data_IF_220431503677
#
_entry.id   IF_220431503677
#
_cell.length_a   1.000
_cell.length_b   1.000
_cell.length_c   1.000
_cell.angle_alpha   90.00
_cell.angle_beta   90.00
_cell.angle_gamma   90.00
#
_symmetry.space_group_name_H-M   'P 1'
#
loop_
_entity.id
_entity.type
_entity.pdbx_description
1 polymer ?
#
# COMPACT_ATOMS: atom_id res chain seq x y z
N UNK A 1 18.70 3.67 -12.76
CA UNK A 1 18.60 3.32 -11.76
C UNK A 1 17.71 2.14 -10.80
N UNK A 2 17.85 1.34 -10.28
CA UNK A 2 17.06 0.97 -9.58
C UNK A 2 16.58 0.89 -8.29
N UNK A 3 14.82 0.85 -8.39
CA UNK A 3 14.41 1.25 -7.21
C UNK A 3 14.28 0.68 -6.25
N UNK A 4 14.61 0.97 -5.19
CA UNK A 4 15.26 0.83 -3.81
C UNK A 4 14.00 0.43 -2.92
N UNK A 5 12.94 -0.09 -3.30
CA UNK A 5 12.06 0.08 -2.54
C UNK A 5 12.03 -2.15 -2.60
N UNK A 6 13.17 -2.50 -2.94
CA UNK A 6 13.27 -3.98 -3.02
C UNK A 6 13.52 -4.50 -1.63
N UNK A 7 13.47 -5.44 -1.14
CA UNK A 7 13.29 -6.01 -0.03
C UNK A 7 11.85 -6.12 1.12
N UNK A 8 12.11 -6.45 2.31
CA UNK A 8 10.66 -6.62 3.48
C UNK A 8 10.74 -5.72 3.89
N UNK A 9 9.66 -5.51 4.07
CA UNK A 9 9.56 -4.14 5.31
C UNK A 9 8.17 -4.48 6.24
N UNK A 10 8.29 -3.93 7.43
CA UNK A 10 7.20 -4.27 8.59
C UNK A 10 6.54 -2.64 9.48
N UNK A 11 5.61 -2.74 8.94
CA UNK A 11 4.78 -1.45 9.88
C UNK A 11 5.13 -1.54 11.20
N UNK A 12 5.63 -0.10 11.39
CA UNK A 12 6.23 -0.08 12.94
C UNK A 12 5.33 0.85 13.17
N UNK A 13 5.09 2.04 13.00
CA UNK A 13 4.49 3.45 13.07
C UNK A 13 3.25 3.70 12.46
N UNK A 14 1.93 3.44 12.82
CA UNK A 14 0.90 3.56 11.44
C UNK A 14 0.04 5.14 12.42
N UNK A 15 -0.76 5.75 11.28
CA UNK A 15 -1.45 6.86 11.72
C UNK A 15 -2.67 6.79 11.55
N UNK A 16 -2.96 5.17 13.25
CA UNK A 16 -4.24 4.06 12.71
C UNK A 16 -5.32 4.88 12.80
N UNK A 17 -5.58 5.88 13.62
CA UNK A 17 -6.99 7.06 13.52
C UNK A 17 -7.65 7.27 12.26
N UNK A 18 -6.42 7.96 11.63
CA UNK A 18 -6.37 8.59 10.28
C UNK A 18 -6.50 7.29 8.74
N UNK A 19 -6.55 6.38 9.48
CA UNK A 19 -5.62 5.22 8.46
C UNK A 19 -6.98 4.55 8.31
N UNK A 20 -8.14 4.35 9.51
CA UNK A 20 -9.38 4.07 9.50
C UNK A 20 -10.36 4.81 9.12
N UNK A 21 -10.17 6.23 9.08
CA UNK A 21 -11.18 7.44 8.82
C UNK A 21 -10.86 6.84 6.95
N UNK A 22 -9.78 6.76 6.54
CA UNK A 22 -9.61 6.74 4.96
C UNK A 22 -10.33 4.94 4.77
N UNK A 23 -10.33 4.11 5.62
CA UNK A 23 -10.50 2.60 5.71
C UNK A 23 -12.21 2.82 5.08
N UNK A 24 -12.71 3.74 6.32
CA UNK A 24 -14.45 4.06 6.55
C UNK A 24 -14.95 4.87 5.38
N UNK A 25 -14.53 5.62 4.87
CA UNK A 25 -14.69 5.91 3.79
C UNK A 25 -14.69 5.20 2.41
N UNK A 26 -13.82 4.64 2.02
CA UNK A 26 -14.03 3.58 1.07
C UNK A 26 -14.74 1.89 0.98
N UNK A 27 -15.47 2.01 2.68
CA UNK A 27 -16.53 0.64 2.38
C UNK A 27 -16.42 -0.39 2.99
N UNK A 28 -15.06 -0.09 3.74
CA UNK A 28 -14.63 -1.10 4.62
C UNK A 28 -15.36 -1.65 5.94
N UNK A 29 -16.18 -2.41 6.22
CA UNK A 29 -16.88 -2.86 7.59
C UNK A 29 -15.83 -2.58 8.60
N UNK A 30 -17.03 -2.22 9.79
CA UNK A 30 -16.20 -2.05 11.08
C UNK A 30 -15.65 -3.14 11.72
N UNK A 31 -15.87 -4.26 11.70
CA UNK A 31 -14.83 -5.29 12.13
C UNK A 31 -13.88 -5.75 11.28
N UNK A 32 -13.77 -5.64 9.84
CA UNK A 32 -12.96 -5.71 8.91
C UNK A 32 -11.49 -4.35 9.55
N UNK A 33 -12.06 -2.95 9.77
CA UNK A 33 -11.22 -1.95 10.36
C UNK A 33 -10.99 -2.28 11.49
N UNK A 34 -11.48 -3.00 12.45
CA UNK A 34 -11.19 -3.36 13.86
C UNK A 34 -10.05 -4.38 13.76
N UNK A 35 -10.33 -5.43 13.11
CA UNK A 35 -8.89 -6.19 12.80
C UNK A 35 -7.77 -5.64 11.90
N UNK A 36 -7.81 -4.88 10.69
CA UNK A 36 -7.02 -4.23 10.38
C UNK A 36 -5.92 -3.14 11.06
N UNK A 37 -6.56 -2.21 12.62
CA UNK A 37 -6.03 -1.00 12.70
C UNK A 37 -4.83 -1.61 13.70
N UNK A 38 -4.82 -2.87 14.28
CA UNK A 38 -3.89 -3.30 15.33
C UNK A 38 -2.99 -4.62 14.13
N UNK A 39 -3.18 -4.63 13.22
CA UNK A 39 -2.31 -5.54 12.52
C UNK A 39 -0.34 -4.62 12.09
N UNK A 40 0.14 -5.67 11.78
CA UNK A 40 1.67 -5.19 11.58
C UNK A 40 1.96 -5.37 10.54
N UNK A 41 1.73 -5.44 9.25
CA UNK A 41 1.78 -5.99 8.19
C UNK A 41 3.06 -5.76 7.50
N UNK A 42 3.59 -7.13 6.84
CA UNK A 42 4.63 -7.48 5.98
C UNK A 42 5.06 -6.60 4.86
N UNK A 43 5.45 -6.37 4.04
CA UNK A 43 5.39 -6.37 2.32
C UNK A 43 6.88 -6.68 2.13
N UNK A 44 6.38 -7.58 1.32
CA UNK A 44 8.10 -7.84 0.27
C UNK A 44 8.08 -7.03 -1.20
N UNK A 45 8.78 -6.04 -1.49
CA UNK A 45 8.76 -5.64 -2.73
C UNK A 45 10.12 -6.17 -3.61
N UNK A 46 9.64 -7.10 -4.93
CA UNK A 46 11.33 -6.88 -5.60
C UNK A 46 10.40 -6.59 -7.32
N UNK A 47 11.85 -6.51 -7.71
CA UNK A 47 11.29 -6.51 -9.57
C UNK A 47 12.63 -6.97 -10.53
N UNK A 48 12.31 -7.22 -11.51
CA UNK A 48 13.43 -7.74 -12.63
C UNK A 48 12.96 -7.03 -14.13
N UNK A 49 14.00 -6.21 -14.00
CA UNK A 49 13.76 -4.84 -15.53
C UNK A 49 12.31 -4.40 -14.89
N UNK A 50 11.78 -4.03 -15.85
CA UNK A 50 9.97 -3.19 -15.66
C UNK A 50 9.13 -3.75 -14.89
N UNK A 51 9.22 -5.52 -14.54
CA UNK A 51 7.93 -6.30 -13.78
C UNK A 51 8.33 -6.40 -12.24
N UNK A 52 7.58 -5.53 -11.61
CA UNK A 52 7.69 -5.73 -10.72
C UNK A 52 6.55 -6.61 -9.74
N UNK A 53 6.74 -6.89 -8.90
CA UNK A 53 6.32 -8.07 -7.75
C UNK A 53 6.03 -7.19 -6.21
N UNK A 54 5.03 -7.61 -5.97
CA UNK A 54 4.57 -6.63 -4.17
C UNK A 54 3.87 -8.04 -3.44
N UNK A 55 4.20 -8.69 -2.27
CA UNK A 55 3.43 -9.52 -1.60
C UNK A 55 3.14 -8.89 -0.34
N UNK A 56 2.11 -9.49 0.14
CA UNK A 56 1.76 -8.58 1.46
C UNK A 56 1.07 -9.77 2.64
N UNK A 57 1.58 -9.76 4.02
CA UNK A 57 0.95 -10.52 4.80
C UNK A 57 1.01 -9.98 6.29
N UNK A 58 -0.31 -10.40 6.85
CA UNK A 58 -0.43 -10.06 8.30
C UNK A 58 -1.46 -11.02 8.81
N UNK A 59 -1.05 -10.84 10.32
CA UNK A 59 -1.60 -11.86 11.05
C UNK A 59 -3.03 -12.22 11.01
N UNK A 60 -3.85 -13.19 9.92
CA UNK A 60 -5.56 -13.43 10.45
C UNK A 60 -6.06 -12.85 8.94
N UNK A 61 -5.18 -12.83 8.02
CA UNK A 61 -5.03 -12.43 6.45
C UNK A 61 -4.34 -13.64 5.70
N UNK A 62 -4.92 -13.97 4.47
CA UNK A 62 -3.99 -14.49 3.90
C UNK A 62 -3.03 -14.05 3.39
N UNK A 63 -1.63 -14.67 3.04
CA UNK A 63 -0.53 -13.64 2.20
C UNK A 63 -1.28 -13.35 0.33
N UNK A 64 -0.88 -12.57 0.09
CA UNK A 64 -1.16 -12.05 -1.44
C UNK A 64 0.61 -11.70 -2.02
N UNK A 65 0.08 -11.86 -2.94
CA UNK A 65 1.27 -11.79 -3.96
C UNK A 65 0.69 -11.13 -5.27
N UNK A 66 1.46 -10.20 -6.25
CA UNK A 66 0.63 -9.11 -7.40
C UNK A 66 1.96 -8.83 -8.05
N UNK A 67 1.83 -8.88 -9.47
CA UNK A 67 3.05 -8.51 -10.31
C UNK A 67 1.77 -7.28 -10.88
N UNK A 68 3.08 -6.18 -11.51
CA UNK A 68 2.39 -5.30 -11.51
C UNK A 68 3.93 -4.49 -12.68
N UNK A 69 3.42 -3.66 -13.82
CA UNK A 69 4.35 -2.85 -14.34
C UNK A 69 3.89 -1.47 -14.20
N UNK A 70 5.29 -0.68 -14.62
CA UNK A 70 5.11 0.95 -14.32
C UNK A 70 3.86 1.50 -15.15
N UNK A 71 3.20 2.52 -14.94
CA UNK A 71 2.60 3.15 -16.10
C UNK A 71 1.25 2.46 -16.48
N UNK A 72 1.19 1.18 -15.97
CA UNK A 72 -0.02 0.81 -16.61
C UNK A 72 -1.28 0.60 -15.77
N UNK A 73 -2.59 0.71 -16.10
CA UNK A 73 -3.53 0.52 -14.66
C UNK A 73 -3.96 -0.68 -15.01
N UNK A 74 -4.20 -1.50 -13.90
CA UNK A 74 -4.65 -3.14 -13.58
C UNK A 74 -5.37 -3.12 -12.20
N UNK A 75 -6.07 -3.92 -12.78
CA UNK A 75 -7.38 -4.43 -12.07
C UNK A 75 -6.62 -5.52 -10.58
N UNK A 76 -6.84 -4.74 -9.63
CA UNK A 76 -6.01 -5.36 -7.81
C UNK A 76 -7.28 -6.18 -7.14
N UNK A 77 -7.13 -7.04 -6.24
CA UNK A 77 -7.91 -7.06 -4.89
C UNK A 77 -6.92 -6.65 -3.62
N UNK A 78 -7.12 -5.84 -3.10
CA UNK A 78 -6.66 -5.38 -1.79
C UNK A 78 -6.76 -6.67 -1.02
N UNK A 79 -5.81 -6.20 0.39
CA UNK A 79 -6.02 -6.99 1.23
C UNK A 79 -7.23 -7.12 2.30
N UNK A 80 -7.79 -6.80 2.32
CA UNK A 80 -9.24 -6.24 2.74
C UNK A 80 -10.16 -6.86 1.58
N UNK A 81 -10.26 -7.38 0.67
CA UNK A 81 -10.80 -7.58 -0.43
C UNK A 81 -11.36 -6.44 -1.07
N UNK A 82 -11.39 -5.81 -1.48
CA UNK A 82 -11.68 -4.59 -2.32
C UNK A 82 -11.40 -5.00 -3.62
N UNK A 83 -12.15 -4.80 -4.46
CA UNK A 83 -11.62 -4.77 -6.20
C UNK A 83 -11.74 -3.13 -6.85
N UNK A 84 -10.30 -3.11 -6.83
CA UNK A 84 -9.85 -1.80 -7.32
C UNK A 84 -9.10 -2.07 -8.48
N UNK A 85 -8.46 -0.17 -9.27
CA UNK A 85 -7.68 -0.42 -10.43
C UNK A 85 -6.83 0.48 -9.89
N UNK A 86 -5.43 -0.19 -10.30
CA UNK A 86 -4.35 0.85 -9.61
C UNK A 86 -3.05 0.60 -10.73
N UNK A 87 -2.43 1.81 -10.61
CA UNK A 87 -1.38 2.45 -11.57
C UNK A 87 -0.29 2.99 -10.46
N UNK A 88 0.96 2.05 -10.89
CA UNK A 88 1.82 2.50 -10.04
C UNK A 88 2.51 3.15 -10.83
N UNK A 89 3.43 4.57 -10.03
CA UNK A 89 4.38 5.66 -11.05
C UNK A 89 5.54 5.68 -10.17
N UNK A 90 7.07 5.41 -11.19
CA UNK A 90 8.27 5.21 -9.98
C UNK A 90 9.05 6.71 -10.24
N UNK A 91 9.27 7.55 -8.95
CA UNK A 91 10.13 8.85 -9.10
C UNK A 91 11.49 8.45 -8.27
N UNK A 92 12.71 8.31 -9.04
CA UNK A 92 13.75 7.93 -8.25
C UNK A 92 13.45 7.00 -7.06
N UNK A 93 13.56 7.42 -5.83
CA UNK A 93 13.17 6.38 -4.77
C UNK A 93 12.09 6.42 -4.21
N UNK A 94 11.04 7.32 -5.06
CA UNK A 94 9.78 7.04 -4.45
C UNK A 94 8.72 6.24 -5.86
N UNK A 95 7.76 5.85 -5.20
CA UNK A 95 6.90 4.89 -5.84
C UNK A 95 5.17 5.62 -5.31
N UNK A 96 4.39 5.95 -6.28
CA UNK A 96 3.37 6.43 -6.42
C UNK A 96 2.15 5.09 -6.61
N UNK A 97 1.47 4.51 -5.97
CA UNK A 97 0.07 4.08 -6.28
C UNK A 97 -1.03 5.26 -6.36
N UNK A 98 -1.70 4.82 -7.77
CA UNK A 98 -2.92 5.85 -7.78
C UNK A 98 -4.26 4.65 -7.57
N UNK A 99 -4.92 3.98 -7.06
CA UNK A 99 -5.70 3.08 -6.67
C UNK A 99 -7.32 3.70 -6.39
N UNK A 100 -7.77 3.11 -7.70
CA UNK A 100 -9.43 3.68 -8.20
C UNK A 100 -10.08 2.90 -7.64
N UNK A 101 -11.40 3.45 -6.70
CA UNK A 101 -12.23 2.71 -5.79
C UNK A 101 -13.25 2.67 -6.77
N UNK A 102 -14.22 1.49 -6.67
CA UNK A 102 -15.42 1.44 -7.24
C UNK A 102 -16.48 2.91 -7.04
N UNK A 103 -16.17 3.45 -6.36
CA UNK A 103 -17.17 5.15 -6.31
C UNK A 103 -16.28 5.73 -7.00
N UNK A 104 -15.08 5.34 -7.82
CA UNK A 104 -14.68 6.40 -9.37
C UNK A 104 -13.61 7.31 -8.18
N UNK A 105 -13.45 7.44 -6.54
CA UNK A 105 -12.55 8.01 -6.04
C UNK A 105 -11.05 7.43 -5.85
N UNK A 106 -10.39 8.05 -5.94
CA UNK A 106 -8.79 7.76 -5.76
C UNK A 106 -7.88 7.64 -4.41
N UNK A 107 -7.34 6.91 -3.92
CA UNK A 107 -6.40 6.53 -2.81
C UNK A 107 -4.78 6.72 -3.58
N UNK A 108 -4.39 7.92 -3.14
CA UNK A 108 -2.86 7.88 -3.15
C UNK A 108 -1.97 7.10 -2.07
N UNK A 109 -1.33 6.24 -3.04
CA UNK A 109 -0.15 5.99 -2.17
C UNK A 109 1.65 6.88 -2.68
N UNK A 110 2.15 7.47 -1.71
CA UNK A 110 3.50 8.09 -1.61
C UNK A 110 4.31 7.13 -1.06
N UNK A 111 5.15 6.53 -1.48
CA UNK A 111 5.84 5.78 -0.69
C UNK A 111 7.68 6.01 -1.53
N UNK A 112 8.49 6.23 -0.03
CA UNK A 112 9.79 7.34 -0.04
C UNK A 112 10.36 5.91 0.37
N UNK A 113 11.65 5.56 -0.24
CA UNK A 113 12.43 5.03 0.95
C UNK A 113 13.68 6.09 1.65
N UNK A 114 14.16 6.16 2.84
CA UNK A 114 14.15 6.73 3.42
C UNK A 114 15.74 6.16 4.41
N UNK A 115 17.05 5.40 3.89
CA UNK A 115 17.75 4.56 4.42
C UNK A 115 17.06 3.36 4.54
N UNK A 116 16.91 2.56 5.96
CA UNK A 116 15.80 1.49 6.35
C UNK A 116 14.41 1.58 6.85
N UNK A 117 13.78 2.55 6.32
CA UNK A 117 12.44 2.97 6.55
C UNK A 117 12.07 3.33 4.98
N UNK A 118 10.71 2.76 5.44
CA UNK A 118 9.83 3.22 3.49
C UNK A 118 8.69 3.78 4.83
N UNK A 119 8.75 5.57 3.98
CA UNK A 119 7.73 6.03 4.35
C UNK A 119 6.45 6.52 3.94
N UNK A 120 4.96 5.90 4.14
CA UNK A 120 4.45 5.95 2.97
C UNK A 120 3.11 7.26 3.48
N UNK A 121 2.82 8.10 2.57
CA UNK A 121 1.72 8.65 2.86
C UNK A 121 0.65 8.39 2.06
N UNK A 122 -0.91 8.13 2.87
CA UNK A 122 -1.96 7.75 2.12
C UNK A 122 -3.04 8.87 1.93
N UNK A 123 -3.30 9.49 0.91
CA UNK A 123 -4.31 10.49 1.23
C UNK A 123 -5.52 10.40 0.15
N UNK A 124 -6.84 10.27 0.91
CA UNK A 124 -8.34 10.55 -0.02
C UNK A 124 -8.78 11.24 0.42
N UNK A 125 -9.07 12.27 -1.00
CA UNK A 125 -9.80 13.63 -0.38
C UNK A 125 -8.75 14.51 0.30
N UNK A 126 -9.75 14.76 1.79
CA UNK A 126 -9.19 15.56 2.74
C UNK A 126 -8.35 14.94 3.87
N UNK A 127 -8.87 13.79 3.75
CA UNK A 127 -7.78 12.56 4.65
C UNK A 127 -6.54 12.34 4.30
N UNK A 128 -5.35 12.12 5.28
CA UNK A 128 -4.36 12.00 5.13
C UNK A 128 -3.89 11.14 5.82
N UNK A 129 -3.15 9.76 5.89
CA UNK A 129 -2.60 8.91 6.89
C UNK A 129 -0.85 9.04 6.72
N UNK A 130 -0.05 8.90 7.57
CA UNK A 130 1.15 8.58 7.34
C UNK A 130 1.71 7.31 8.10
N UNK A 131 2.56 6.45 7.81
CA UNK A 131 2.68 5.35 7.70
C UNK A 131 4.11 5.14 7.64
N UNK A 132 5.11 4.25 8.79
CA UNK A 132 6.28 4.15 8.20
C UNK A 132 6.74 2.53 8.68
N UNK A 133 7.34 2.30 7.75
CA UNK A 133 7.50 0.64 7.65
C UNK A 133 9.31 0.46 8.00
N UNK A 134 9.70 -0.33 8.50
CA UNK A 134 11.31 -0.57 9.01
C UNK A 134 11.67 -2.14 7.59
N UNK A 135 12.71 -1.86 7.05
CA UNK A 135 13.14 -3.11 6.82
C UNK A 135 13.61 -3.87 7.71
N UNK A 136 13.82 -5.19 7.17
CA UNK A 136 13.65 -6.40 7.69
C UNK A 136 15.07 -7.14 7.32
#
# INVERSE_FOLDING_TARGET
>A
MVFETSGKFQLVVGDDDNYDKIMEAVGVPPEKRQKVRSLRPVCEYSHDGDQYKVSGSAEGFPERSKDFVLDVQQEETTMDGRKVKSTYKRNGKSMTQMEVQENGMTIVYDREIKGDEMHVKITYGNLVANRVFKRL
#
